data_IF_359521738294
#
_entry.id   IF_359521738294
#
_cell.length_a   1.000
_cell.length_b   1.000
_cell.length_c   1.000
_cell.angle_alpha   90.00
_cell.angle_beta   90.00
_cell.angle_gamma   90.00
#
_symmetry.space_group_name_H-M   'P 1'
#
loop_
_entity.id
_entity.type
_entity.pdbx_description
1 polymer ?
#
# COMPACT_ATOMS: atom_id res chain seq x y z
N UNK A 1 -41.49 16.54 -9.90
CA UNK A 1 -40.26 17.17 -8.79
C UNK A 1 -39.31 17.78 -9.20
N UNK A 2 -38.35 17.05 -10.25
CA UNK A 2 -37.16 16.78 -10.21
C UNK A 2 -36.91 18.02 -11.60
N UNK A 3 -38.28 17.55 -12.74
CA UNK A 3 -38.06 18.75 -14.12
C UNK A 3 -38.09 20.50 -13.47
N UNK A 4 -38.61 20.61 -12.26
CA UNK A 4 -38.94 21.90 -11.05
C UNK A 4 -37.84 22.41 -11.00
N UNK A 5 -36.67 21.63 -10.32
CA UNK A 5 -35.39 21.19 -9.91
C UNK A 5 -34.45 22.19 -11.54
N UNK A 6 -34.66 21.44 -12.18
CA UNK A 6 -33.81 22.02 -13.64
C UNK A 6 -34.09 22.95 -14.07
N UNK A 7 -35.08 23.64 -14.25
CA UNK A 7 -35.60 24.34 -14.94
C UNK A 7 -35.56 25.87 -13.99
N UNK A 8 -35.38 25.64 -12.62
CA UNK A 8 -34.77 26.52 -11.56
C UNK A 8 -33.33 26.62 -11.46
N UNK A 9 -32.92 25.72 -12.00
CA UNK A 9 -31.08 25.73 -11.85
C UNK A 9 -30.55 26.75 -12.06
N UNK A 10 -29.22 27.22 -11.72
CA UNK A 10 -28.62 28.41 -12.07
C UNK A 10 -27.37 27.48 -13.29
N UNK A 11 -27.59 26.20 -13.44
CA UNK A 11 -26.46 25.95 -14.14
C UNK A 11 -26.82 24.17 -14.07
N UNK A 12 -26.27 23.78 -15.30
CA UNK A 12 -26.96 21.84 -15.52
C UNK A 12 -25.42 21.72 -16.23
N UNK A 13 -24.48 20.59 -15.77
CA UNK A 13 -23.46 19.66 -16.10
C UNK A 13 -23.96 18.13 -17.18
N UNK A 14 -23.60 18.22 -17.76
CA UNK A 14 -23.31 17.10 -18.33
C UNK A 14 -22.68 15.79 -18.08
N UNK A 15 -23.27 15.00 -17.96
CA UNK A 15 -22.90 13.66 -17.33
C UNK A 15 -21.01 13.53 -17.92
N UNK A 16 -20.63 13.94 -19.12
CA UNK A 16 -19.26 14.05 -19.75
C UNK A 16 -18.36 14.90 -18.92
N UNK A 17 -19.02 16.20 -18.64
CA UNK A 17 -18.26 16.76 -17.81
C UNK A 17 -18.01 16.85 -16.55
N UNK A 18 -19.17 16.03 -16.08
CA UNK A 18 -18.94 15.71 -14.29
C UNK A 18 -18.27 14.36 -14.50
N UNK A 19 -17.64 13.81 -15.68
CA UNK A 19 -17.49 12.34 -15.37
C UNK A 19 -16.23 12.11 -13.88
N UNK A 20 -15.40 13.27 -14.00
CA UNK A 20 -13.63 12.79 -13.41
C UNK A 20 -14.29 13.23 -12.03
N UNK A 21 -15.54 14.04 -11.55
CA UNK A 21 -16.06 14.61 -9.85
C UNK A 21 -16.15 13.71 -8.99
N UNK A 22 -15.08 12.94 -8.61
CA UNK A 22 -15.60 12.01 -7.35
C UNK A 22 -16.46 12.62 -6.68
N UNK A 23 -17.40 11.64 -6.53
CA UNK A 23 -18.93 11.29 -5.72
C UNK A 23 -19.96 11.75 -6.55
N UNK A 24 -19.89 13.23 -6.80
CA UNK A 24 -20.87 13.77 -7.79
C UNK A 24 -21.00 13.33 -9.21
N UNK A 25 -20.41 12.61 -9.89
CA UNK A 25 -19.95 11.81 -11.19
C UNK A 25 -21.66 10.49 -10.89
N UNK A 26 -21.64 10.03 -9.55
CA UNK A 26 -22.38 8.82 -9.27
C UNK A 26 -23.90 9.93 -8.87
N UNK A 27 -24.69 10.76 -9.22
CA UNK A 27 -25.15 11.96 -9.09
C UNK A 27 -26.41 12.02 -10.42
N UNK A 28 -25.22 12.07 -11.34
CA UNK A 28 -26.17 12.34 -12.90
C UNK A 28 -27.07 11.80 -12.69
N UNK A 29 -28.67 12.50 -13.26
CA UNK A 29 -29.63 11.78 -13.56
C UNK A 29 -30.34 12.05 -14.80
N UNK A 30 -30.99 11.29 -15.71
CA UNK A 30 -31.30 11.49 -16.60
C UNK A 30 -32.69 12.63 -16.79
N UNK A 31 -32.57 13.54 -17.46
CA UNK A 31 -33.67 14.22 -17.52
C UNK A 31 -34.77 14.33 -18.93
N UNK A 32 -35.95 14.47 -18.83
CA UNK A 32 -37.35 14.00 -19.95
C UNK A 32 -36.51 15.27 -21.16
N UNK A 33 -35.97 16.49 -21.37
CA UNK A 33 -35.85 17.13 -22.18
C UNK A 33 -34.13 17.33 -22.00
N UNK A 34 -33.23 17.88 -23.77
CA UNK A 34 -32.39 18.47 -23.40
C UNK A 34 -31.83 19.71 -22.46
N UNK A 35 -30.77 19.94 -21.71
CA UNK A 35 -30.29 20.73 -21.21
C UNK A 35 -28.86 21.31 -21.82
N UNK A 36 -28.01 22.64 -22.12
CA UNK A 36 -26.89 22.87 -22.60
C UNK A 36 -26.11 22.75 -21.31
N UNK A 37 -25.07 22.21 -21.49
CA UNK A 37 -24.21 22.04 -20.36
C UNK A 37 -23.50 23.22 -20.49
N UNK A 38 -23.06 24.15 -19.01
CA UNK A 38 -22.54 25.61 -18.79
C UNK A 38 -21.31 24.80 -19.09
N UNK A 39 -20.32 23.90 -19.15
CA UNK A 39 -18.75 23.36 -19.10
C UNK A 39 -18.70 23.45 -20.80
N UNK A 40 -19.51 22.55 -21.33
CA UNK A 40 -19.49 22.12 -22.52
C UNK A 40 -20.00 22.61 -23.94
N UNK A 41 -21.40 23.49 -23.42
CA UNK A 41 -22.31 24.03 -24.59
C UNK A 41 -22.86 23.16 -25.44
N UNK A 42 -23.03 21.59 -25.13
CA UNK A 42 -23.72 21.15 -25.49
C UNK A 42 -25.08 20.43 -24.80
N UNK A 43 -26.10 20.14 -25.39
CA UNK A 43 -27.34 19.94 -25.17
C UNK A 43 -27.08 18.19 -24.87
N UNK A 44 -27.49 17.95 -23.45
CA UNK A 44 -27.70 16.90 -23.21
C UNK A 44 -28.98 16.40 -22.00
N UNK A 45 -29.53 15.01 -22.37
CA UNK A 45 -30.55 14.41 -21.63
C UNK A 45 -29.55 13.53 -20.13
N UNK A 46 -28.71 13.86 -19.82
CA UNK A 46 -27.83 13.19 -18.71
C UNK A 46 -27.11 14.36 -18.15
N UNK A 47 -26.82 14.39 -16.30
CA UNK A 47 -26.52 15.26 -15.79
C UNK A 47 -26.46 15.85 -14.77
N UNK A 48 -26.01 16.66 -13.94
CA UNK A 48 -25.89 17.52 -12.77
C UNK A 48 -26.54 18.53 -12.39
N UNK A 49 -27.62 18.84 -12.28
CA UNK A 49 -27.65 20.53 -11.43
C UNK A 49 -26.49 21.35 -10.48
N UNK A 50 -26.48 22.38 -10.57
CA UNK A 50 -25.15 22.90 -9.22
C UNK A 50 -25.72 22.84 -7.98
N UNK A 51 -27.14 23.21 -7.82
CA UNK A 51 -27.83 23.25 -6.29
C UNK A 51 -27.62 21.41 -5.68
N UNK A 52 -27.28 20.82 -6.84
CA UNK A 52 -26.85 19.20 -6.21
C UNK A 52 -25.37 19.33 -5.30
N UNK A 53 -24.64 19.73 -5.94
CA UNK A 53 -23.26 20.01 -5.32
C UNK A 53 -23.24 20.95 -3.63
N UNK A 54 -24.23 22.05 -3.61
CA UNK A 54 -24.45 22.22 -2.73
C UNK A 54 -24.59 22.36 -1.15
N UNK A 55 -25.69 21.04 -1.41
CA UNK A 55 -25.78 20.48 -0.10
C UNK A 55 -24.61 19.88 1.03
N UNK A 56 -23.92 19.33 -0.01
CA UNK A 56 -22.62 18.43 0.28
C UNK A 56 -21.46 19.02 0.70
N UNK A 57 -21.40 20.21 -0.57
CA UNK A 57 -20.22 21.19 0.05
C UNK A 57 -19.94 21.59 1.15
N UNK A 58 -21.26 22.64 1.68
CA UNK A 58 -21.82 23.30 2.85
C UNK A 58 -21.18 22.48 3.98
N UNK A 59 -21.60 20.96 4.08
CA UNK A 59 -21.58 20.77 5.13
C UNK A 59 -20.42 19.84 5.46
N UNK A 60 -19.80 19.27 4.13
CA UNK A 60 -18.17 19.06 4.33
C UNK A 60 -17.14 19.77 3.95
N UNK A 61 -16.91 20.49 3.16
CA UNK A 61 -16.17 21.57 3.45
C UNK A 61 -15.43 22.12 4.30
N UNK A 62 -15.86 22.02 5.98
CA UNK A 62 -15.84 22.87 7.15
C UNK A 62 -14.66 21.63 7.48
N UNK A 63 -14.59 20.24 7.24
CA UNK A 63 -14.39 19.31 7.61
C UNK A 63 -12.63 19.41 6.99
N UNK A 64 -12.50 19.64 5.85
CA UNK A 64 -11.52 19.94 5.41
C UNK A 64 -10.61 21.24 5.21
N UNK A 65 -11.44 22.27 5.80
CA UNK A 65 -10.80 23.48 6.03
C UNK A 65 -11.74 24.57 6.76
N UNK A 66 -11.09 25.67 6.79
CA UNK A 66 -11.48 26.77 7.55
C UNK A 66 -10.85 28.11 7.60
N UNK A 67 -11.61 28.66 7.58
CA UNK A 67 -11.93 30.43 7.21
C UNK A 67 -10.76 30.68 8.20
N UNK A 68 -9.45 31.82 7.46
CA UNK A 68 -8.64 32.76 8.20
C UNK A 68 -8.85 33.55 8.10
N UNK A 69 -8.55 34.89 8.83
CA UNK A 69 -8.55 36.34 8.43
C UNK A 69 -7.44 36.81 8.14
N UNK A 70 -6.07 36.08 7.99
CA UNK A 70 -4.77 36.66 7.59
C UNK A 70 -4.34 35.63 6.53
N UNK A 71 -3.58 36.68 5.52
CA UNK A 71 -2.75 35.92 4.71
C UNK A 71 -1.74 35.11 5.16
N UNK A 72 -1.25 34.09 5.31
CA UNK A 72 -0.30 33.45 5.85
C UNK A 72 0.28 32.71 5.06
N UNK A 73 1.30 32.12 4.68
CA UNK A 73 1.71 31.09 3.64
C UNK A 73 0.54 29.95 4.02
N UNK A 74 0.33 29.23 2.57
CA UNK A 74 -0.35 28.31 2.39
C UNK A 74 -1.97 28.38 2.59
N UNK A 75 -2.29 29.66 1.95
CA UNK A 75 -4.04 30.26 1.90
C UNK A 75 -4.60 29.58 0.63
N UNK A 76 -5.66 29.25 0.45
CA UNK A 76 -6.78 29.26 -0.58
C UNK A 76 -7.80 30.01 -0.81
N UNK A 77 -8.35 30.85 -1.74
CA UNK A 77 -9.31 31.23 -1.87
C UNK A 77 -10.96 30.37 -2.00
N UNK A 78 -11.70 30.67 -1.55
CA UNK A 78 -13.43 29.45 -2.07
C UNK A 78 -13.18 29.04 -2.80
N UNK A 79 -13.02 29.86 -4.22
CA UNK A 79 -13.15 29.07 -5.40
C UNK A 79 -12.17 27.98 -5.53
N UNK A 80 -10.86 28.38 -5.13
CA UNK A 80 -9.74 27.45 -5.29
C UNK A 80 -10.33 26.07 -4.20
N UNK A 81 -11.03 25.78 -3.26
CA UNK A 81 -11.31 25.00 -2.57
C UNK A 81 -12.13 24.46 -3.21
N UNK A 82 -13.36 25.26 -4.20
CA UNK A 82 -14.68 24.58 -4.60
C UNK A 82 -13.66 23.66 -5.76
N UNK A 83 -12.82 24.19 -6.28
CA UNK A 83 -11.93 23.69 -7.15
C UNK A 83 -11.64 22.27 -7.06
N UNK A 84 -11.14 22.08 -5.79
CA UNK A 84 -10.39 20.79 -5.55
C UNK A 84 -11.64 19.59 -5.06
N UNK A 85 -13.01 20.02 -5.57
CA UNK A 85 -13.90 19.16 -5.12
C UNK A 85 -14.94 18.67 -6.19
N UNK A 86 -14.98 19.71 -7.00
CA UNK A 86 -15.79 19.74 -8.42
C UNK A 86 -14.88 20.31 -9.86
N UNK A 87 -15.58 21.18 -10.58
CA UNK A 87 -15.07 21.03 -11.81
C UNK A 87 -13.96 22.62 -12.31
N UNK A 88 -13.32 22.51 -12.57
CA UNK A 88 -12.26 23.46 -12.84
C UNK A 88 -12.80 24.26 -14.07
N UNK A 89 -14.13 25.22 -13.99
CA UNK A 89 -14.60 25.72 -14.71
C UNK A 89 -15.14 27.05 -14.21
N UNK A 90 -14.61 28.59 -14.16
CA UNK A 90 -15.00 29.84 -13.94
C UNK A 90 -16.32 29.83 -13.63
N UNK A 91 -17.49 29.74 -14.42
CA UNK A 91 -18.89 29.64 -14.37
C UNK A 91 -19.30 28.81 -13.06
N UNK A 92 -19.02 27.33 -13.29
CA UNK A 92 -19.30 26.80 -12.40
C UNK A 92 -19.11 26.87 -10.82
N UNK A 93 -17.91 27.56 -10.87
CA UNK A 93 -16.90 27.94 -9.46
C UNK A 93 -17.85 29.11 -8.58
N UNK A 94 -18.09 29.95 -9.95
CA UNK A 94 -18.56 31.08 -9.68
C UNK A 94 -20.35 30.61 -8.61
N UNK A 95 -20.80 30.63 -9.58
CA UNK A 95 -22.26 30.18 -9.31
C UNK A 95 -22.23 28.77 -7.90
N UNK A 96 -21.50 27.85 -7.81
CA UNK A 96 -21.35 27.48 -6.80
C UNK A 96 -21.12 28.12 -6.01
N UNK A 97 -19.93 28.96 -5.83
CA UNK A 97 -19.73 29.76 -4.50
C UNK A 97 -20.44 31.02 -4.02
N UNK A 98 -21.43 31.17 -4.60
CA UNK A 98 -22.52 32.21 -4.79
C UNK A 98 -23.54 31.45 -4.05
N UNK A 99 -24.35 30.23 -4.51
CA UNK A 99 -25.15 29.53 -3.56
C UNK A 99 -24.81 28.83 -2.51
N UNK A 100 -23.14 28.52 -2.25
CA UNK A 100 -22.76 28.61 -0.58
C UNK A 100 -22.68 29.64 0.13
N UNK A 101 -22.59 30.85 -0.32
CA UNK A 101 -22.30 32.41 0.57
C UNK A 101 -23.82 32.57 0.68
N UNK A 102 -24.87 32.21 -0.04
CA UNK A 102 -25.96 32.60 0.04
C UNK A 102 -26.64 31.69 1.58
N UNK A 103 -26.46 30.50 1.77
CA UNK A 103 -26.41 29.19 2.11
C UNK A 103 -25.91 29.24 3.87
N UNK A 104 -24.58 29.72 3.88
CA UNK A 104 -24.21 29.71 5.12
C UNK A 104 -22.68 30.43 4.61
N UNK A 105 -23.42 32.21 4.84
CA UNK A 105 -22.54 33.29 4.29
C UNK A 105 -21.20 33.45 5.81
N UNK A 106 -21.82 32.66 7.28
CA UNK A 106 -20.44 33.02 8.31
C UNK A 106 -19.05 32.09 7.72
N UNK A 107 -19.40 30.65 7.64
CA UNK A 107 -18.11 30.07 6.79
C UNK A 107 -17.68 30.44 5.05
N UNK A 108 -18.80 30.66 4.40
CA UNK A 108 -18.55 30.64 2.98
C UNK A 108 -18.73 32.43 2.37
N UNK A 109 -17.08 32.68 2.42
CA UNK A 109 -17.21 34.56 1.72
C UNK A 109 -16.42 33.99 0.77
N UNK A 110 -17.23 34.89 -0.33
CA UNK A 110 -16.77 35.27 -1.69
C UNK A 110 -15.31 35.27 -2.22
N UNK A 111 -15.12 36.61 -0.86
CA UNK A 111 -13.73 36.99 -0.73
C UNK A 111 -12.88 36.35 0.11
N UNK A 112 -12.85 35.61 1.16
CA UNK A 112 -12.33 34.69 1.58
C UNK A 112 -11.61 33.74 1.96
N UNK A 113 -10.34 33.60 2.44
CA UNK A 113 -9.49 32.65 2.39
C UNK A 113 -9.65 31.53 3.39
N UNK A 114 -8.54 30.59 2.94
CA UNK A 114 -9.25 29.11 3.86
C UNK A 114 -7.89 28.52 3.58
N UNK A 115 -7.39 27.74 4.91
CA UNK A 115 -6.44 27.03 5.08
C UNK A 115 -6.94 25.62 5.75
N UNK A 116 -6.45 25.00 4.37
CA UNK A 116 -6.80 23.29 4.70
C UNK A 116 -6.44 22.82 6.36
N UNK A 117 -7.09 21.90 6.78
CA UNK A 117 -6.92 21.10 7.97
C UNK A 117 -5.71 20.55 7.48
N UNK A 118 -5.42 19.70 6.45
CA UNK A 118 -4.58 18.98 6.33
C UNK A 118 -2.91 19.58 5.63
N UNK A 119 -2.27 20.33 6.80
CA UNK A 119 -1.12 20.70 6.17
C UNK A 119 0.20 19.72 6.94
N UNK A 120 1.46 20.04 6.97
CA UNK A 120 2.37 19.46 7.21
C UNK A 120 2.52 18.85 8.47
N UNK A 121 2.53 20.15 9.10
CA UNK A 121 2.33 19.66 10.92
C UNK A 121 1.32 18.19 11.08
N UNK A 122 -0.12 18.40 10.60
CA UNK A 122 -0.91 17.46 10.70
C UNK A 122 -0.37 16.28 10.16
N UNK A 123 0.27 16.20 9.00
CA UNK A 123 0.79 15.20 8.46
C UNK A 123 1.65 14.53 8.84
N UNK A 124 2.77 15.13 9.60
CA UNK A 124 3.79 14.70 11.02
C UNK A 124 3.19 13.88 12.24
N UNK A 125 2.11 14.68 12.50
CA UNK A 125 1.72 14.44 13.80
C UNK A 125 0.50 12.95 13.62
N UNK A 126 0.14 12.43 11.90
CA UNK A 126 -0.25 11.73 11.88
C UNK A 126 0.88 10.55 11.56
N UNK A 127 1.69 10.29 11.51
CA UNK A 127 2.78 9.95 10.70
C UNK A 127 3.57 9.43 12.59
N UNK A 128 3.94 10.18 13.29
CA UNK A 128 3.99 9.88 14.51
C UNK A 128 2.88 9.02 15.15
N UNK A 129 1.69 9.18 15.28
CA UNK A 129 0.75 8.61 16.30
C UNK A 129 0.44 7.21 15.63
N UNK A 130 0.72 7.35 13.78
CA UNK A 130 0.42 5.97 13.48
C UNK A 130 1.77 4.93 13.94
N UNK A 131 2.74 5.42 13.68
CA UNK A 131 3.76 4.48 14.40
C UNK A 131 3.71 4.20 15.90
N UNK A 132 2.72 5.34 16.89
CA UNK A 132 2.69 5.06 18.10
C UNK A 132 1.82 3.70 18.13
N UNK A 133 0.97 3.90 17.39
CA UNK A 133 0.15 2.72 17.41
C UNK A 133 0.08 1.83 16.99
N UNK A 134 1.19 1.07 15.69
CA UNK A 134 1.99 0.14 15.54
C UNK A 134 3.09 -0.46 16.28
N UNK A 135 3.25 0.93 17.55
CA UNK A 135 4.82 -0.25 18.00
C UNK A 135 3.71 -0.52 19.68
N UNK A 136 2.62 -0.06 19.78
CA UNK A 136 1.63 -0.06 21.21
C UNK A 136 1.35 -1.47 20.31
N UNK A 137 0.86 -1.54 18.97
CA UNK A 137 -0.27 -2.99 19.12
C UNK A 137 1.09 -4.30 19.00
N UNK A 138 2.11 -3.95 18.39
CA UNK A 138 3.53 -4.96 18.28
C UNK A 138 3.72 -5.48 20.02
N UNK A 139 3.72 -4.70 20.83
CA UNK A 139 3.93 -5.06 22.41
C UNK A 139 2.64 -5.73 22.28
N UNK A 140 1.24 -4.87 22.25
CA UNK A 140 0.07 -6.20 22.70
C UNK A 140 0.04 -7.72 21.90
N UNK A 141 0.55 -7.61 20.97
CA UNK A 141 0.73 -9.07 20.37
C UNK A 141 1.51 -9.62 21.13
N UNK A 142 3.01 -9.49 21.35
CA UNK A 142 3.97 -10.18 22.24
C UNK A 142 3.39 -10.50 22.95
N UNK A 143 2.71 -9.96 24.08
CA UNK A 143 2.46 -10.06 25.62
C UNK A 143 1.36 -9.99 26.20
N UNK A 144 0.67 -9.99 25.37
CA UNK A 144 -0.92 -9.63 25.59
C UNK A 144 -1.93 -10.33 25.00
N UNK A 145 -2.15 -10.24 24.17
CA UNK A 145 -2.99 -11.21 23.34
C UNK A 145 -2.83 -10.99 22.16
N UNK A 146 -2.91 -12.66 21.50
CA UNK A 146 -2.35 -12.51 20.27
C UNK A 146 -3.54 -13.23 19.04
N UNK A 147 -4.26 -14.08 19.37
CA UNK A 147 -5.43 -14.56 18.28
C UNK A 147 -6.76 -13.80 18.50
N UNK A 148 -7.14 -13.22 19.82
CA UNK A 148 -8.10 -12.34 19.80
C UNK A 148 -7.96 -10.84 19.46
N UNK A 149 -6.96 -10.76 18.77
CA UNK A 149 -6.92 -9.28 19.02
C UNK A 149 -7.77 -8.34 18.15
N UNK A 150 -8.79 -8.22 17.97
CA UNK A 150 -9.47 -7.15 17.14
C UNK A 150 -8.99 -6.03 16.42
N UNK A 151 -8.39 -5.16 17.69
CA UNK A 151 -7.90 -3.85 17.03
C UNK A 151 -6.75 -3.79 16.38
N UNK A 152 -5.99 -4.99 16.47
CA UNK A 152 -5.03 -5.51 14.87
C UNK A 152 -5.74 -5.47 13.85
N UNK A 153 -6.06 -6.61 13.97
CA UNK A 153 -6.75 -7.11 12.76
C UNK A 153 -7.95 -5.88 11.62
N UNK A 154 -8.47 -5.44 12.38
CA UNK A 154 -8.89 -3.77 12.27
C UNK A 154 -7.78 -3.16 11.54
N UNK A 155 -7.12 -3.15 12.23
CA UNK A 155 -5.87 -1.97 11.54
C UNK A 155 -5.44 -2.28 11.16
N UNK A 156 -5.20 -3.56 10.51
CA UNK A 156 -3.99 -3.79 9.63
C UNK A 156 -4.95 -4.24 8.02
N UNK A 157 -6.39 -4.55 8.03
CA UNK A 157 -7.11 -4.70 7.06
C UNK A 157 -7.31 -3.00 6.73
N UNK A 158 -6.92 -2.31 7.70
CA UNK A 158 -7.26 -0.89 7.34
C UNK A 158 -6.29 -0.20 6.62
N UNK A 159 -4.90 -0.65 6.63
CA UNK A 159 -3.68 -0.46 6.32
C UNK A 159 -3.52 -0.83 4.92
N UNK A 160 -4.11 -2.27 4.58
CA UNK A 160 -4.26 -2.78 3.59
C UNK A 160 -5.07 -2.41 2.27
N UNK A 161 -6.39 -2.21 3.30
CA UNK A 161 -7.44 -1.05 2.04
C UNK A 161 -6.74 0.01 1.63
N UNK A 162 -6.27 0.88 2.89
CA UNK A 162 -5.78 2.28 2.19
C UNK A 162 -4.79 2.26 0.68
N UNK A 163 -3.28 1.01 1.39
CA UNK A 163 -2.36 0.35 0.07
C UNK A 163 -3.44 0.21 -1.22
N UNK A 164 -4.56 -0.10 -1.50
CA UNK A 164 -5.15 -0.64 -2.47
C UNK A 164 -5.73 0.10 -3.05
N UNK A 165 -6.56 1.39 -2.14
CA UNK A 165 -7.69 2.04 -2.82
C UNK A 165 -7.08 3.76 -2.50
N UNK A 166 -6.49 3.51 -1.86
CA UNK A 166 -5.92 5.47 -1.36
C UNK A 166 -4.29 5.52 -1.70
N UNK A 167 -3.79 5.32 -2.53
CA UNK A 167 -2.39 5.50 -2.71
C UNK A 167 -2.44 5.99 -4.49
N UNK A 168 -1.63 6.85 -4.90
CA UNK A 168 -1.23 7.16 -6.33
C UNK A 168 -0.02 6.98 -5.90
N UNK A 169 0.46 7.36 -7.27
CA UNK A 169 2.54 6.91 -7.63
C UNK A 169 2.81 8.71 -7.45
N UNK A 170 4.18 9.16 -7.28
CA UNK A 170 4.44 10.30 -7.28
C UNK A 170 4.71 10.62 -8.58
N UNK A 171 3.76 11.40 -9.37
CA UNK A 171 3.60 12.26 -10.57
C UNK A 171 4.57 12.28 -11.44
N UNK A 172 6.07 11.65 -10.69
CA UNK A 172 7.45 11.89 -11.65
C UNK A 172 8.08 10.87 -12.81
N UNK A 173 7.10 9.87 -12.74
CA UNK A 173 7.52 8.83 -14.07
C UNK A 173 6.54 8.07 -14.71
N UNK A 174 5.98 8.72 -15.96
CA UNK A 174 5.81 8.73 -16.98
C UNK A 174 5.84 6.57 -16.91
N UNK A 175 4.56 6.31 -17.59
CA UNK A 175 3.84 5.12 -18.11
C UNK A 175 3.34 3.58 -17.00
N UNK A 176 3.46 3.50 -15.77
CA UNK A 176 3.12 2.74 -14.99
C UNK A 176 2.08 3.71 -14.21
N UNK A 177 0.54 3.37 -14.05
CA UNK A 177 0.00 4.23 -13.37
C UNK A 177 -0.57 2.90 -12.42
N UNK A 178 -0.16 2.70 -11.29
CA UNK A 178 -0.68 2.11 -10.70
C UNK A 178 -1.07 2.84 -9.20
N UNK A 179 -2.35 2.70 -8.95
CA UNK A 179 -3.08 3.14 -8.45
C UNK A 179 -3.24 2.16 -6.74
N UNK A 180 -2.17 1.29 -6.81
CA UNK A 180 -2.45 -0.01 -5.37
C UNK A 180 -1.27 -0.65 -5.71
N UNK A 181 -1.11 -1.39 -3.91
CA UNK A 181 0.13 -2.11 -4.26
C UNK A 181 0.42 -3.54 -4.85
N UNK A 182 -0.92 -3.83 -5.44
CA UNK A 182 -1.20 -4.88 -6.21
C UNK A 182 -0.26 -4.77 -7.72
N UNK A 183 0.63 -6.18 -7.40
CA UNK A 183 1.54 -6.32 -8.34
C UNK A 183 1.47 -8.15 -8.91
N UNK A 184 1.24 -7.43 -9.91
CA UNK A 184 0.65 -8.94 -10.60
C UNK A 184 1.72 -9.74 -11.72
N UNK A 185 2.35 -10.90 -11.33
CA UNK A 185 3.42 -11.45 -11.85
C UNK A 185 2.30 -12.62 -13.04
N UNK A 186 3.61 -12.60 -14.21
CA UNK A 186 2.80 -13.69 -14.99
C UNK A 186 3.23 -14.95 -14.92
N UNK A 187 2.48 -15.81 -15.74
CA UNK A 187 2.33 -16.88 -15.80
C UNK A 187 3.96 -17.24 -16.21
N UNK A 188 5.04 -18.02 -16.43
CA UNK A 188 6.16 -19.06 -16.73
C UNK A 188 6.80 -17.63 -15.82
N UNK A 189 6.98 -17.03 -15.00
CA UNK A 189 7.75 -16.30 -14.35
C UNK A 189 9.02 -17.21 -13.00
N UNK A 190 10.64 -16.59 -13.84
CA UNK A 190 11.50 -17.54 -12.80
C UNK A 190 11.44 -16.68 -11.40
N UNK A 191 11.75 -17.49 -10.76
CA UNK A 191 11.94 -17.25 -8.99
C UNK A 191 12.88 -18.38 -8.00
N UNK A 192 13.66 -17.60 -7.39
CA UNK A 192 14.88 -18.34 -7.37
C UNK A 192 14.74 -18.51 -5.52
N UNK A 193 15.21 -19.80 -4.94
CA UNK A 193 15.23 -20.06 -3.82
C UNK A 193 16.70 -21.37 -3.65
N UNK A 194 17.47 -20.65 -2.34
CA UNK A 194 18.37 -21.88 -1.73
C UNK A 194 18.25 -22.02 -0.74
N UNK A 195 19.24 -22.98 -0.22
CA UNK A 195 19.30 -23.61 0.89
C UNK A 195 20.54 -24.06 1.12
N UNK A 196 21.23 -24.55 2.41
CA UNK A 196 22.71 -24.76 2.74
C UNK A 196 22.14 -26.56 2.87
N UNK A 197 23.68 -26.83 2.33
CA UNK A 197 24.02 -28.31 1.79
C UNK A 197 24.82 -28.26 3.11
N UNK A 198 24.58 -29.35 4.31
CA UNK A 198 25.55 -30.06 4.66
C UNK A 198 26.67 -31.10 4.37
N UNK A 199 26.95 -31.71 3.44
CA UNK A 199 27.94 -32.55 3.01
C UNK A 199 27.50 -32.78 1.30
N UNK A 200 28.16 -33.93 0.44
CA UNK A 200 28.47 -34.32 -0.40
C UNK A 200 27.05 -34.86 -0.60
N UNK A 201 26.79 -35.89 0.31
CA UNK A 201 25.24 -36.73 0.01
C UNK A 201 23.86 -35.66 0.18
N UNK A 202 24.02 -34.64 1.11
CA UNK A 202 22.86 -34.25 0.72
C UNK A 202 22.93 -33.25 -0.45
N UNK A 203 23.96 -32.80 -0.80
CA UNK A 203 24.36 -32.66 -2.03
C UNK A 203 23.89 -33.12 -3.49
N UNK A 204 24.15 -34.74 -3.33
CA UNK A 204 23.53 -35.53 -4.00
C UNK A 204 21.87 -35.93 -4.05
N UNK A 205 21.60 -35.56 -2.79
CA UNK A 205 19.96 -35.61 -2.72
C UNK A 205 19.14 -34.67 -3.17
N UNK A 206 19.90 -33.40 -3.43
CA UNK A 206 18.84 -31.97 -4.07
C UNK A 206 19.23 -32.06 -5.18
N UNK A 207 19.89 -32.64 -6.42
CA UNK A 207 19.78 -33.19 -7.62
C UNK A 207 19.19 -34.52 -7.92
N UNK A 208 18.53 -35.36 -7.14
CA UNK A 208 17.55 -36.43 -7.44
C UNK A 208 16.18 -36.19 -6.63
N UNK A 209 16.15 -35.53 -6.16
CA UNK A 209 14.74 -34.45 -5.21
C UNK A 209 15.34 -33.25 -5.13
N UNK A 210 14.51 -31.95 -6.09
CA UNK A 210 15.05 -31.23 -6.40
C UNK A 210 14.03 -29.97 -5.90
N UNK A 211 12.38 -30.66 -6.35
CA UNK A 211 11.20 -29.99 -5.76
C UNK A 211 11.23 -29.86 -4.76
N UNK A 212 11.52 -31.03 -3.58
CA UNK A 212 10.72 -31.53 -2.02
C UNK A 212 12.15 -30.89 -1.37
N UNK A 213 13.36 -30.79 -2.32
CA UNK A 213 14.15 -30.25 -0.87
C UNK A 213 14.50 -28.54 -1.16
N UNK A 214 14.01 -28.07 -2.33
CA UNK A 214 14.15 -26.62 -2.25
C UNK A 214 12.92 -25.98 -2.31
N UNK A 215 11.95 -26.76 -2.30
CA UNK A 215 10.51 -26.57 -2.21
C UNK A 215 10.09 -25.91 -0.85
N UNK A 216 8.61 -25.36 -0.85
CA UNK A 216 8.68 -24.81 0.85
C UNK A 216 8.45 -26.27 1.62
N UNK A 217 9.06 -25.85 3.15
CA UNK A 217 8.70 -26.89 3.69
C UNK A 217 7.43 -27.65 4.17
N UNK A 218 7.60 -28.82 4.56
CA UNK A 218 6.08 -29.36 5.02
C UNK A 218 6.05 -28.52 6.47
N UNK A 219 4.15 -28.31 6.67
CA UNK A 219 3.62 -27.48 7.58
C UNK A 219 4.60 -28.01 9.39
N UNK A 220 4.82 -29.05 9.46
CA UNK A 220 5.60 -29.56 10.59
C UNK A 220 6.77 -28.99 10.73
N UNK A 221 7.58 -28.62 9.51
CA UNK A 221 8.73 -28.35 9.98
C UNK A 221 9.13 -26.90 9.32
N UNK A 222 7.85 -26.31 9.13
CA UNK A 222 7.65 -24.55 9.19
C UNK A 222 8.22 -23.81 9.92
N UNK A 223 9.15 -23.28 9.70
CA UNK A 223 10.48 -22.64 10.77
C UNK A 223 9.51 -21.06 10.99
N UNK A 224 10.06 -20.57 12.19
CA UNK A 224 9.66 -19.46 12.39
C UNK A 224 10.54 -18.07 11.43
N UNK A 225 10.00 -17.54 10.59
CA UNK A 225 10.23 -16.85 9.64
C UNK A 225 9.01 -15.26 9.87
N UNK A 226 9.93 -14.34 8.83
CA UNK A 226 9.28 -12.91 9.34
C UNK A 226 7.77 -12.90 8.16
N UNK A 227 7.21 -13.28 7.54
CA UNK A 227 5.97 -13.40 7.28
C UNK A 227 4.87 -14.83 7.58
N UNK A 228 5.77 -15.83 8.36
CA UNK A 228 5.03 -16.93 8.80
C UNK A 228 5.58 -17.25 10.17
N UNK A 229 4.31 -17.79 11.24
CA UNK A 229 4.58 -18.45 12.35
C UNK A 229 5.58 -19.69 11.91
N UNK A 230 6.05 -20.36 13.13
CA UNK A 230 6.45 -22.10 13.02
C UNK A 230 4.50 -22.53 12.88
N UNK A 231 4.83 -23.95 11.93
CA UNK A 231 3.36 -24.45 11.67
C UNK A 231 2.73 -23.80 10.22
N UNK A 232 2.81 -22.60 10.33
CA UNK A 232 2.61 -22.17 8.63
C UNK A 232 3.64 -21.87 7.48
N UNK A 233 2.84 -22.88 6.73
CA UNK A 233 4.23 -22.89 5.36
C UNK A 233 3.83 -22.49 4.46
N UNK A 234 5.04 -20.85 4.26
CA UNK A 234 4.80 -20.14 3.23
C UNK A 234 6.29 -20.68 2.49
N UNK A 235 6.06 -20.12 1.00
CA UNK A 235 7.21 -20.32 0.12
C UNK A 235 7.72 -18.95 -0.48
N UNK A 236 9.45 -18.82 0.74
CA UNK A 236 10.05 -17.68 0.32
C UNK A 236 10.99 -18.08 -0.71
N UNK A 237 10.86 -17.53 -1.90
CA UNK A 237 11.77 -17.24 -3.49
C UNK A 237 12.72 -15.37 -3.64
N UNK A 238 13.34 -15.22 -4.23
CA UNK A 238 13.86 -13.60 -4.72
C UNK A 238 13.90 -13.92 -6.02
N UNK A 239 14.00 -13.01 -6.36
CA UNK A 239 14.09 -12.46 -7.84
C UNK A 239 15.55 -12.89 -8.82
N UNK A 240 16.56 -13.37 -7.92
CA UNK A 240 18.04 -13.55 -8.33
C UNK A 240 18.42 -14.48 -7.69
N UNK A 241 19.23 -15.56 -7.77
CA UNK A 241 20.35 -16.60 -7.38
C UNK A 241 21.01 -15.62 -5.63
N UNK A 242 21.56 -14.43 -6.21
CA UNK A 242 22.43 -13.51 -5.44
C UNK A 242 22.00 -13.43 -4.33
N UNK A 243 20.29 -12.55 -4.80
CA UNK A 243 19.37 -12.88 -3.38
C UNK A 243 18.87 -13.43 -2.41
N UNK A 244 18.65 -14.68 -2.84
CA UNK A 244 18.27 -15.88 -2.79
C UNK A 244 19.34 -16.32 -1.93
N UNK A 245 21.24 -16.76 -2.40
CA UNK A 245 22.05 -16.94 -1.30
C UNK A 245 22.19 -15.53 -0.47
N UNK A 246 21.98 -14.56 -0.53
CA UNK A 246 22.35 -13.47 0.78
C UNK A 246 20.90 -13.38 2.02
N UNK A 247 19.78 -13.86 1.12
CA UNK A 247 18.75 -14.48 2.37
C UNK A 247 19.21 -15.31 3.38
N UNK A 248 20.38 -16.41 3.07
CA UNK A 248 20.06 -17.11 3.62
C UNK A 248 21.11 -17.09 4.64
N UNK A 249 22.22 -15.98 4.89
CA UNK A 249 23.60 -15.76 5.75
C UNK A 249 24.49 -17.16 6.15
N UNK A 250 24.90 -17.39 4.92
CA UNK A 250 25.75 -18.24 4.60
C UNK A 250 27.00 -18.10 5.52
N UNK A 251 27.92 -18.60 6.00
CA UNK A 251 29.25 -18.46 6.55
C UNK A 251 30.28 -18.66 5.32
N UNK A 252 31.61 -18.64 4.98
CA UNK A 252 32.56 -19.07 4.31
C UNK A 252 32.86 -19.91 4.70
N UNK A 253 33.12 -21.20 3.34
CA UNK A 253 32.89 -22.35 3.40
C UNK A 253 31.46 -23.06 3.34
N UNK A 254 30.62 -22.31 3.33
CA UNK A 254 29.39 -23.21 3.24
C UNK A 254 28.76 -23.44 1.57
N UNK A 255 28.72 -24.60 1.49
CA UNK A 255 27.97 -24.41 0.13
C UNK A 255 26.19 -24.76 0.38
N UNK A 256 25.54 -23.81 -1.28
CA UNK A 256 24.28 -23.38 -0.78
C UNK A 256 23.98 -24.04 -2.23
N UNK A 257 22.67 -24.93 -2.40
CA UNK A 257 22.15 -25.15 -3.22
C UNK A 257 20.69 -24.30 -3.93
N UNK A 258 21.03 -24.00 -5.15
CA UNK A 258 20.08 -22.88 -5.49
C UNK A 258 19.29 -23.28 -7.06
N UNK A 259 17.88 -23.34 -6.35
CA UNK A 259 17.17 -23.93 -8.10
C UNK A 259 16.42 -22.45 -7.92
N UNK A 260 15.55 -22.90 -9.48
CA UNK A 260 14.92 -21.98 -10.46
C UNK A 260 13.09 -22.33 -9.98
N UNK A 261 12.24 -21.49 -9.55
CA UNK A 261 10.59 -21.92 -9.71
C UNK A 261 10.07 -21.39 -10.84
N UNK A 262 9.53 -22.14 -11.68
CA UNK A 262 8.32 -21.32 -12.41
C UNK A 262 6.95 -20.90 -11.98
N UNK A 263 6.63 -19.80 -12.59
CA UNK A 263 4.64 -20.00 -11.55
C UNK A 263 4.06 -20.55 -12.75
N UNK A 264 3.10 -20.90 -12.18
CA UNK A 264 2.33 -21.87 -12.86
C UNK A 264 0.70 -21.45 -13.48
N UNK A 265 0.59 -20.17 -12.98
CA UNK A 265 -0.15 -19.65 -13.50
C UNK A 265 0.18 -17.75 -12.87
N UNK A 266 -0.50 -17.27 -13.33
CA UNK A 266 -0.57 -15.41 -13.45
C UNK A 266 -1.18 -15.22 -11.79
N UNK A 267 0.04 -14.74 -10.87
CA UNK A 267 -0.02 -14.44 -9.49
C UNK A 267 -0.14 -13.03 -9.27
N UNK A 268 -0.92 -12.93 -7.88
CA UNK A 268 -1.36 -11.56 -7.42
C UNK A 268 -0.48 -11.04 -5.74
N UNK A 269 0.21 -10.70 -6.06
CA UNK A 269 1.13 -10.10 -4.84
C UNK A 269 1.08 -8.85 -4.14
N UNK A 270 0.61 -8.73 -2.82
CA UNK A 270 1.07 -7.40 -1.79
C UNK A 270 2.17 -7.25 -1.96
N UNK A 271 2.93 -5.93 -2.77
CA UNK A 271 4.12 -5.62 -2.87
C UNK A 271 4.27 -4.21 -2.02
N UNK A 272 4.99 -4.13 -0.81
CA UNK A 272 5.38 -3.36 -0.06
C UNK A 272 6.54 -2.24 -1.17
N UNK A 273 7.33 -2.91 -2.39
CA UNK A 273 7.79 -2.50 -2.58
C UNK A 273 7.87 -0.88 -3.84
N UNK A 274 6.27 -1.00 -3.74
CA UNK A 274 5.29 -0.32 -4.78
C UNK A 274 5.17 1.28 -3.53
N UNK A 275 5.54 1.23 -2.15
CA UNK A 275 5.12 2.13 -0.86
C UNK A 275 5.97 2.93 -1.27
N UNK A 276 7.51 2.94 -1.82
CA UNK A 276 8.66 3.51 -1.25
C UNK A 276 8.46 5.10 -1.99
N UNK A 277 7.65 5.02 -3.45
CA UNK A 277 6.77 5.98 -4.07
C UNK A 277 5.29 6.29 -4.23
N UNK A 278 5.06 5.58 -3.35
CA UNK A 278 3.40 5.79 -2.93
C UNK A 278 3.70 7.01 -2.47
N UNK A 279 2.27 7.74 -2.50
CA UNK A 279 1.48 8.95 -1.73
C UNK A 279 -0.31 8.79 -1.80
N UNK A 280 0.14 9.27 -0.62
CA UNK A 280 -1.66 8.98 -0.13
C UNK A 280 -2.82 9.72 -0.98
N UNK A 281 -3.75 9.49 -1.75
CA UNK A 281 -4.60 10.04 -2.11
C UNK A 281 -4.81 11.65 -1.29
N UNK A 282 -5.09 12.34 -2.05
CA UNK A 282 -5.88 13.43 -1.34
C UNK A 282 -7.35 13.25 -0.84
N UNK A 283 -7.97 13.76 0.33
CA UNK A 283 -8.93 13.31 0.74
C UNK A 283 -9.98 13.80 -0.15
N UNK A 284 -11.01 12.41 0.17
CA UNK A 284 -12.26 12.97 -0.83
C UNK A 284 -13.27 14.03 -0.31
N UNK A 285 -14.07 14.77 -0.60
CA UNK A 285 -15.09 15.37 0.07
C UNK A 285 -16.06 14.75 1.14
N UNK A 286 -15.86 13.35 1.08
CA UNK A 286 -16.90 12.51 2.16
C UNK A 286 -15.56 12.01 3.15
N UNK A 287 -14.15 12.11 2.75
CA UNK A 287 -13.13 12.09 4.17
C UNK A 287 -13.53 13.07 5.17
N UNK A 288 -13.65 12.85 6.28
CA UNK A 288 -13.15 13.96 7.57
C UNK A 288 -11.46 13.75 7.92
N UNK A 289 -10.60 14.55 7.44
CA UNK A 289 -8.97 13.99 7.67
C UNK A 289 -8.87 14.22 9.28
N UNK A 290 -9.95 14.92 10.14
CA UNK A 290 -9.42 15.19 11.29
C UNK A 290 -9.98 14.36 12.34
N UNK A 291 -10.51 13.29 12.01
CA UNK A 291 -11.67 12.19 12.84
C UNK A 291 -11.50 11.32 11.82
N UNK A 292 -11.02 10.85 10.96
CA UNK A 292 -10.99 9.50 9.70
C UNK A 292 -9.91 9.02 10.40
N UNK A 293 -9.80 8.39 11.11
CA UNK A 293 -8.47 7.27 11.56
C UNK A 293 -7.92 6.62 10.01
N UNK A 294 -8.64 6.13 9.72
CA UNK A 294 -8.42 5.15 8.26
C UNK A 294 -7.57 6.31 7.57
N UNK A 295 -7.84 7.37 7.07
CA UNK A 295 -7.02 8.28 6.70
C UNK A 295 -6.06 8.93 6.85
N UNK A 296 -5.46 8.55 8.69
CA UNK A 296 -4.62 9.49 9.28
C UNK A 296 -4.08 8.15 9.06
N UNK A 297 -3.84 6.70 9.68
CA UNK A 297 -3.19 5.55 9.22
C UNK A 297 -2.13 5.65 7.98
N UNK A 298 -2.92 6.24 7.15
CA UNK A 298 -2.42 6.12 5.44
C UNK A 298 -1.44 6.71 5.60
N UNK A 299 -0.70 7.62 6.36
CA UNK A 299 0.23 8.56 6.61
C UNK A 299 1.62 7.42 7.05
N UNK A 300 1.16 6.03 7.46
CA UNK A 300 2.24 5.22 7.94
C UNK A 300 3.12 4.52 6.28
N UNK A 301 2.55 4.51 5.58
CA UNK A 301 2.31 4.13 4.20
C UNK A 301 4.01 4.05 3.61
N UNK A 302 4.27 5.54 3.82
CA UNK A 302 5.83 5.79 3.41
C UNK A 302 6.88 4.98 4.63
N UNK A 303 6.47 4.73 5.40
CA UNK A 303 7.20 3.93 6.45
C UNK A 303 6.81 2.93 6.50
N UNK A 304 5.69 2.03 6.07
CA UNK A 304 5.55 0.80 6.35
C UNK A 304 6.56 -0.37 5.40
N UNK A 305 6.87 0.11 4.83
CA UNK A 305 7.98 -0.78 3.50
C UNK A 305 9.15 -0.71 4.97
N UNK A 306 9.60 -0.31 5.06
CA UNK A 306 10.78 0.26 6.13
C UNK A 306 10.60 -0.89 7.30
N UNK A 307 9.18 -0.58 7.98
CA UNK A 307 9.32 -1.49 9.17
C UNK A 307 9.06 -2.66 8.99
N UNK A 308 8.52 -3.04 7.63
CA UNK A 308 8.01 -4.84 7.38
C UNK A 308 9.81 -4.78 6.98
N UNK A 309 10.66 -4.35 6.40
CA UNK A 309 11.68 -4.77 5.86
C UNK A 309 12.93 -5.06 6.71
N UNK A 310 13.18 -4.03 7.60
CA UNK A 310 13.67 -4.83 8.84
C UNK A 310 14.34 -5.99 9.21
N UNK A 311 15.47 -6.94 9.23
CA UNK A 311 16.07 -7.58 9.47
C UNK A 311 15.97 -7.58 11.28
N UNK A 312 15.30 -9.32 11.99
CA UNK A 312 15.16 -9.08 13.20
C UNK A 312 15.82 -10.79 13.46
N UNK A 313 16.04 -11.25 14.34
CA UNK A 313 16.60 -12.58 14.38
C UNK A 313 15.32 -13.33 14.50
N UNK A 314 15.44 -14.56 13.76
CA UNK A 314 14.64 -15.53 14.17
C UNK A 314 13.61 -15.99 15.14
N UNK A 315 14.76 -15.86 16.19
CA UNK A 315 14.30 -16.64 17.55
C UNK A 315 13.39 -15.16 18.00
N UNK A 316 13.14 -14.16 17.37
CA UNK A 316 12.17 -12.75 18.08
C UNK A 316 11.09 -12.87 18.27
N UNK A 317 10.47 -12.81 19.00
CA UNK A 317 8.87 -12.08 18.95
C UNK A 317 8.50 -10.66 18.43
N UNK A 318 10.07 -10.32 17.65
CA UNK A 318 9.39 -9.23 16.19
C UNK A 318 8.54 -9.76 15.55
N UNK A 319 8.68 -11.30 15.09
CA UNK A 319 8.03 -11.42 14.21
C UNK A 319 6.33 -11.73 13.77
N UNK A 320 5.93 -11.74 15.23
CA UNK A 320 4.67 -12.04 15.68
C UNK A 320 3.97 -10.54 14.91
N UNK A 321 4.29 -9.81 14.89
CA UNK A 321 3.28 -8.44 14.26
C UNK A 321 3.55 -8.50 12.52
N UNK A 322 4.45 -8.74 12.03
CA UNK A 322 4.81 -9.18 10.52
C UNK A 322 4.14 -10.40 10.01
N UNK A 323 3.93 -11.02 11.16
CA UNK A 323 3.02 -12.63 10.88
C UNK A 323 1.66 -12.44 10.73
N UNK A 324 0.92 -11.54 11.70
CA UNK A 324 -0.58 -11.30 11.87
C UNK A 324 -0.66 -10.10 11.05
N UNK A 325 0.50 -9.45 10.16
CA UNK A 325 -0.26 -8.37 9.14
C UNK A 325 -0.11 -9.58 7.85
N UNK A 326 1.03 -10.19 7.83
CA UNK A 326 1.33 -11.29 5.92
C UNK A 326 0.10 -12.42 6.71
N UNK A 327 -0.67 -12.61 7.66
CA UNK A 327 -1.87 -13.51 7.58
C UNK A 327 -2.93 -12.71 7.66
N UNK A 328 -2.94 -11.43 7.46
CA UNK A 328 -3.72 -10.26 7.31
C UNK A 328 -4.53 -10.02 5.98
N UNK A 329 -2.70 -10.32 5.30
CA UNK A 329 -2.79 -9.92 3.70
C UNK A 329 -3.37 -11.56 3.09
N UNK A 330 -2.81 -12.30 3.58
CA UNK A 330 -3.33 -13.77 2.60
C UNK A 330 -4.91 -13.81 2.92
N UNK A 331 -5.54 -13.64 4.17
CA UNK A 331 -6.67 -13.75 4.21
C UNK A 331 -7.94 -12.31 3.77
N UNK A 332 -7.01 -10.94 3.23
CA UNK A 332 -7.95 -10.21 2.89
C UNK A 332 -8.38 -10.17 1.67
N UNK A 333 -9.91 -10.08 1.85
CA UNK A 333 -10.92 -10.35 0.29
C UNK A 333 -10.82 -11.44 -0.24
N UNK A 334 -11.26 -12.62 0.60
CA UNK A 334 -11.64 -13.83 0.44
C UNK A 334 -10.02 -14.29 -0.41
N UNK A 335 -9.25 -13.55 -0.19
CA UNK A 335 -7.86 -14.34 -0.85
C UNK A 335 -7.35 -13.80 -2.04
N UNK A 336 -7.27 -12.01 -1.85
CA UNK A 336 -7.43 -11.71 -3.11
C UNK A 336 -5.28 -11.62 -3.40
N UNK A 337 -4.85 -12.05 -2.79
CA UNK A 337 -3.25 -12.09 -3.04
C UNK A 337 -2.43 -13.72 -2.79
N UNK A 338 -1.77 -13.87 -3.63
CA UNK A 338 -1.59 -15.09 -3.62
C UNK A 338 0.40 -14.94 -3.12
N UNK A 339 0.74 -13.96 -2.48
CA UNK A 339 1.38 -13.81 -1.96
C UNK A 339 2.18 -12.05 -1.40
N UNK A 340 3.31 -12.08 -0.82
CA UNK A 340 3.73 -10.57 -0.78
C UNK A 340 5.12 -10.46 -1.22
N UNK A 341 5.57 -9.49 -2.00
CA UNK A 341 6.92 -8.96 -2.23
C UNK A 341 7.49 -8.13 -1.47
N UNK A 342 8.33 -7.81 -0.99
CA UNK A 342 9.53 -6.79 -0.40
C UNK A 342 10.61 -6.64 -0.27
N UNK A 343 11.39 -5.68 0.01
CA UNK A 343 12.83 -5.76 -0.26
C UNK A 343 14.21 -6.72 0.29
N UNK A 344 14.91 -7.02 0.15
CA UNK A 344 15.91 -7.82 0.59
C UNK A 344 16.31 -6.72 1.61
N UNK A 345 17.15 -7.32 2.70
CA UNK A 345 17.51 -6.17 3.96
C UNK A 345 18.92 -7.21 3.71
N UNK A 346 19.58 -8.00 2.77
CA UNK A 346 21.08 -8.46 2.86
C UNK A 346 21.51 -8.16 1.33
N UNK A 347 21.11 -8.02 0.16
CA UNK A 347 21.42 -7.41 -0.54
C UNK A 347 20.63 -6.17 -1.39
N UNK A 348 21.10 -5.18 -1.45
CA UNK A 348 20.49 -4.13 -2.13
C UNK A 348 20.11 -4.53 -3.75
N UNK A 349 19.20 -4.11 -4.04
CA UNK A 349 18.10 -4.36 -5.07
C UNK A 349 17.52 -5.55 -5.31
N UNK A 350 17.64 -6.11 -4.37
CA UNK A 350 17.64 -7.93 -4.04
C UNK A 350 15.67 -7.79 -3.57
N UNK A 351 15.08 -8.60 -4.22
CA UNK A 351 13.18 -8.74 -3.89
C UNK A 351 12.88 -9.87 -3.54
N UNK A 352 12.57 -9.99 -2.82
CA UNK A 352 12.06 -11.63 -1.80
C UNK A 352 10.43 -11.55 -1.99
N UNK A 353 10.18 -12.71 -2.67
CA UNK A 353 8.36 -13.48 -2.53
C UNK A 353 8.30 -13.96 -2.06
N UNK A 354 7.18 -13.96 -1.07
CA UNK A 354 6.45 -15.08 0.20
C UNK A 354 5.00 -15.48 -0.85
N UNK A 355 4.89 -16.74 -1.25
CA UNK A 355 4.13 -17.07 -2.11
C UNK A 355 3.36 -17.78 -0.90
N UNK A 356 2.11 -18.06 -0.96
CA UNK A 356 1.37 -18.23 0.00
C UNK A 356 0.72 -19.85 -0.95
N UNK A 357 0.39 -20.80 0.35
CA UNK A 357 0.07 -21.64 -0.30
C UNK A 357 -1.38 -22.22 -0.02
N UNK A 358 -1.86 -22.91 -1.27
CA UNK A 358 -3.76 -22.86 -1.13
C UNK A 358 -3.59 -24.35 -0.62
N UNK A 359 -4.44 -24.80 0.77
CA UNK A 359 -4.73 -26.30 0.55
C UNK A 359 -5.68 -26.80 -0.63
N UNK A 360 -5.10 -28.06 -0.90
CA UNK A 360 -5.48 -28.67 -1.74
C UNK A 360 -6.82 -29.27 -1.37
N UNK A 361 -7.87 -29.64 -2.23
CA UNK A 361 -9.16 -29.94 -1.77
C UNK A 361 -8.81 -31.93 -2.04
N UNK A 362 -9.25 -32.16 -0.51
CA UNK A 362 -9.25 -33.98 -0.23
C UNK A 362 -8.03 -34.23 0.63
N UNK A 363 -6.94 -33.51 0.68
CA UNK A 363 -5.87 -33.53 1.37
C UNK A 363 -5.54 -31.98 2.07
N UNK A 364 -5.76 -32.00 3.18
CA UNK A 364 -5.20 -31.37 4.42
C UNK A 364 -3.60 -31.03 4.57
N UNK A 365 -2.80 -31.93 4.56
CA UNK A 365 -1.34 -31.92 4.55
C UNK A 365 -0.60 -31.49 3.29
N UNK A 366 -1.33 -31.55 1.75
CA UNK A 366 -1.04 -30.57 0.89
C UNK A 366 -1.35 -29.58 0.72
N UNK A 367 -0.20 -28.80 0.30
CA UNK A 367 -0.34 -27.58 0.13
C UNK A 367 0.50 -27.27 -1.39
N UNK A 368 -0.60 -26.77 -2.31
CA UNK A 368 0.10 -26.15 -3.87
C UNK A 368 0.40 -24.23 -3.55
N UNK A 369 1.92 -23.98 -4.20
CA UNK A 369 1.86 -22.88 -3.99
C UNK A 369 2.46 -22.28 -5.48
N UNK A 370 1.51 -23.29 -6.14
CA UNK A 370 1.15 -22.43 -7.99
C UNK A 370 2.51 -22.12 -8.10
N UNK A 371 3.42 -22.89 -8.14
CA UNK A 371 4.73 -22.49 -8.82
C UNK A 371 5.36 -24.12 -9.18
N UNK A 372 6.23 -24.32 -10.03
CA UNK A 372 6.65 -25.56 -10.16
C UNK A 372 8.68 -25.38 -10.03
N UNK A 373 9.13 -26.42 -9.94
CA UNK A 373 10.59 -26.69 -9.93
C UNK A 373 10.98 -26.76 -11.36
N UNK A 374 12.12 -25.76 -11.66
CA UNK A 374 12.35 -26.05 -13.25
C UNK A 374 13.40 -26.84 -13.49
N UNK A 375 13.32 -28.00 -14.12
CA UNK A 375 13.65 -28.88 -14.05
C UNK A 375 14.54 -28.93 -15.46
N UNK A 376 14.73 -27.78 -16.21
CA UNK A 376 15.47 -27.93 -17.41
C UNK A 376 16.80 -27.03 -16.82
N UNK A 377 16.91 -26.17 -15.67
CA UNK A 377 17.55 -25.60 -15.25
C UNK A 377 18.24 -26.43 -14.29
N UNK A 378 17.26 -26.72 -13.48
CA UNK A 378 17.90 -28.32 -12.50
C UNK A 378 18.51 -27.33 -11.67
N UNK A 379 19.60 -27.80 -10.55
CA UNK A 379 20.21 -27.63 -9.04
C UNK A 379 21.60 -26.50 -9.45
N UNK A 380 21.98 -25.38 -9.22
CA UNK A 380 23.27 -24.76 -8.74
C UNK A 380 23.23 -24.84 -7.63
N UNK A 381 24.87 -25.32 -7.12
CA UNK A 381 26.02 -25.42 -6.33
C UNK A 381 26.60 -24.31 -6.30
N UNK A 382 26.43 -23.12 -5.05
CA UNK A 382 27.45 -22.13 -4.95
C UNK A 382 28.40 -22.47 -3.70
N UNK A 383 29.23 -22.20 -3.64
CA UNK A 383 30.36 -22.01 -2.51
C UNK A 383 30.27 -20.84 -2.16
N UNK A 384 30.87 -19.97 -0.70
CA UNK A 384 30.90 -19.24 -0.26
C UNK A 384 32.32 -19.33 0.09
N UNK A 385 33.10 -17.72 -0.79
CA UNK A 385 34.39 -18.22 -1.08
C UNK A 385 35.54 -16.98 0.23
N UNK A 386 34.43 -15.36 0.19
CA UNK A 386 34.98 -14.94 0.84
C UNK A 386 33.08 -13.98 1.46
N UNK A 387 33.48 -13.02 2.42
CA UNK A 387 32.32 -12.54 3.38
C UNK A 387 32.56 -11.07 3.16
N UNK A 388 32.38 -9.68 3.08
CA UNK A 388 32.94 -8.45 2.87
C UNK A 388 31.98 -7.65 3.55
N UNK A 389 32.41 -7.39 5.23
CA UNK A 389 31.17 -6.50 5.91
C UNK A 389 31.00 -5.33 5.48
N UNK A 390 29.25 -4.63 5.44
CA UNK A 390 29.42 -3.57 5.33
C UNK A 390 29.19 -2.69 6.79
N UNK A 391 29.95 -2.04 7.69
CA UNK A 391 29.30 -1.40 8.70
C UNK A 391 28.79 0.07 8.53
N UNK A 392 28.44 0.42 9.04
CA UNK A 392 27.12 1.15 9.30
C UNK A 392 27.55 1.93 10.51
N UNK A 393 28.38 3.61 10.82
CA UNK A 393 28.41 4.12 12.27
C UNK A 393 26.84 4.41 12.34
N UNK A 394 26.51 4.01 13.48
CA UNK A 394 24.85 4.32 14.34
C UNK A 394 24.88 5.48 15.95
N UNK A 395 25.40 7.03 15.22
CA UNK A 395 25.69 7.85 15.95
C UNK A 395 24.73 7.59 17.26
N UNK A 396 25.90 7.92 18.23
CA UNK A 396 25.16 8.43 19.77
C UNK A 396 24.83 9.75 19.02
N UNK A 397 23.86 10.20 19.39
CA UNK A 397 23.93 12.14 19.67
C UNK A 397 24.71 12.64 20.56
N UNK A 398 26.12 12.83 20.56
CA UNK A 398 27.32 13.73 20.80
C UNK A 398 27.87 13.93 20.14
N UNK A 399 28.16 15.38 20.21
CA UNK A 399 28.74 16.39 19.08
C UNK A 399 30.43 15.81 18.85
N UNK A 400 30.93 16.34 17.86
CA UNK A 400 31.87 16.07 17.37
C UNK A 400 32.57 15.02 16.77
N UNK A 401 32.81 14.71 15.21
CA UNK A 401 34.11 14.36 14.66
C UNK A 401 34.87 13.35 14.75
N UNK A 402 34.92 12.57 13.66
CA UNK A 402 35.73 12.05 12.48
C UNK A 402 35.80 10.70 11.81
N UNK A 403 35.60 10.63 10.89
CA UNK A 403 35.48 9.54 10.01
C UNK A 403 36.29 8.63 9.99
N UNK A 404 36.32 7.07 10.94
CA UNK A 404 37.33 6.34 10.76
C UNK A 404 36.95 5.19 10.22
N UNK A 405 38.38 5.26 9.24
CA UNK A 405 38.08 3.93 8.38
C UNK A 405 38.90 2.74 8.55
N UNK A 406 38.25 1.63 9.88
CA UNK A 406 39.08 0.71 9.74
C UNK A 406 39.19 -0.76 9.22
N UNK A 407 39.87 -0.56 7.88
CA UNK A 407 40.20 -2.13 7.34
C UNK A 407 40.91 -2.75 8.16
N UNK A 408 40.15 -3.65 8.13
CA UNK A 408 40.49 -5.08 8.52
C UNK A 408 40.54 -5.78 7.91
#
# INVERSE_FOLDING_TARGET
>A
MRRTEVDRSVGFICKDCNKDVYYFNRRNRAITYKKNCIVCNKSSHEGIIIEDFVFTLNRKIPDHYHLVSDSQSDVISLKEVIKRFTIDNQDVLEKVADLLSEENADFFKRNGIYKSHVDQTFIENCKHQAKVDWDELSRELKHSRRFTHMRATVFFENLIRTCIYSIDKKHEEENDEYNSVKRVIKKGTTLYRGRLTSDDKHRQSFQRKPSELLGAPPSLLAANNRMSPPGISFMYTANNPQTAIAEIRPYVGDTIAVGSFITKKTLTFFDFTLLDSAKLKSASILTSPKQDKFYQHGYLLNTLHELISKPFRATSLNYIQTQMFAETIRNYDNGMFDGIIFKSSQLEGGINYVIFGDETEGDSDSIEYNVEFDTQTGVEFYQVEAMTPSIKEVGIHSRNSDNILVNV
#
